data_IF_017380109042
#
_entry.id   IF_017380109042
#
_cell.length_a   1.000
_cell.length_b   1.000
_cell.length_c   1.000
_cell.angle_alpha   90.00
_cell.angle_beta   90.00
_cell.angle_gamma   90.00
#
_symmetry.space_group_name_H-M   'P 1'
#
loop_
_entity.id
_entity.type
_entity.pdbx_description
1 polymer ?
#
# COMPACT_ATOMS: atom_id res chain seq x y z
N UNK A 1 -9.19 11.01 -5.64
CA UNK A 1 -9.02 9.47 -5.53
C UNK A 1 -9.64 8.86 -7.19
N UNK A 2 -9.06 8.48 -8.03
CA UNK A 2 -9.39 7.63 -9.29
C UNK A 2 -10.32 6.87 -9.72
N UNK A 3 -10.62 5.89 -8.21
CA UNK A 3 -11.60 5.26 -8.07
C UNK A 3 -13.10 5.23 -8.68
N UNK A 4 -13.40 6.69 -8.51
CA UNK A 4 -14.50 6.98 -8.59
C UNK A 4 -14.97 6.94 -10.25
N UNK A 5 -14.02 7.20 -10.58
CA UNK A 5 -14.14 7.67 -12.03
C UNK A 5 -14.16 6.14 -13.10
N UNK A 6 -15.30 5.59 -13.44
CA UNK A 6 -14.81 4.84 -14.83
C UNK A 6 -13.56 4.78 -15.44
N UNK A 7 -13.64 5.74 -16.07
CA UNK A 7 -12.24 5.90 -17.30
C UNK A 7 -11.08 5.63 -16.82
N UNK A 8 -11.01 5.68 -15.01
CA UNK A 8 -9.51 5.47 -14.38
C UNK A 8 -9.74 4.40 -14.50
N UNK A 9 -10.53 3.79 -14.00
CA UNK A 9 -10.80 2.43 -13.84
C UNK A 9 -10.24 1.71 -15.34
N UNK A 10 -10.82 1.73 -16.10
CA UNK A 10 -10.19 1.24 -17.63
C UNK A 10 -9.17 1.28 -18.11
N UNK A 11 -8.75 2.73 -17.32
CA UNK A 11 -7.19 2.94 -18.14
C UNK A 11 -6.20 1.95 -17.30
N UNK A 12 -6.38 2.24 -15.55
CA UNK A 12 -5.50 1.28 -15.17
C UNK A 12 -5.52 -0.31 -15.61
N UNK A 13 -6.53 -1.22 -15.81
CA UNK A 13 -6.72 -2.00 -16.31
C UNK A 13 -6.44 -2.24 -17.16
N UNK A 14 -6.13 -1.31 -18.46
CA UNK A 14 -5.29 -1.17 -19.93
C UNK A 14 -4.13 -1.35 -19.97
N UNK A 15 -3.46 -0.57 -18.64
CA UNK A 15 -2.13 0.08 -18.53
C UNK A 15 -1.38 -1.47 -17.72
N UNK A 16 -2.49 -2.30 -17.08
CA UNK A 16 -1.25 -3.40 -16.45
C UNK A 16 -1.51 -4.53 -17.22
N UNK A 17 -2.47 -4.00 -18.40
CA UNK A 17 -2.19 -5.39 -19.44
C UNK A 17 -0.79 -5.61 -20.03
N UNK A 18 -1.05 -4.41 -20.25
CA UNK A 18 0.15 -3.49 -21.44
C UNK A 18 1.53 -3.54 -21.01
N UNK A 19 1.60 -2.85 -19.48
CA UNK A 19 2.96 -3.11 -18.97
C UNK A 19 3.83 -4.02 -19.07
N UNK A 20 3.98 -5.29 -19.00
CA UNK A 20 4.24 -6.53 -18.83
C UNK A 20 5.22 -5.84 -20.42
N UNK A 21 4.42 -6.26 -21.36
CA UNK A 21 4.74 -5.84 -23.19
C UNK A 21 5.75 -4.98 -22.95
N UNK A 22 5.92 -3.64 -22.27
CA UNK A 22 6.47 -2.47 -22.74
C UNK A 22 7.59 -2.28 -22.01
N UNK A 23 7.78 -3.09 -21.04
CA UNK A 23 8.75 -3.27 -19.94
C UNK A 23 8.60 -2.27 -18.89
N UNK A 24 7.47 -1.84 -18.85
CA UNK A 24 6.97 -1.03 -17.61
C UNK A 24 6.40 -1.36 -16.88
N UNK A 25 6.57 -0.75 -15.34
CA UNK A 25 6.42 -1.17 -14.21
C UNK A 25 5.61 -0.14 -13.55
N UNK A 26 3.98 -0.82 -13.06
CA UNK A 26 3.00 -0.12 -12.69
C UNK A 26 2.45 -0.14 -10.93
N UNK A 27 3.49 0.79 -10.43
CA UNK A 27 2.64 0.83 -8.47
C UNK A 27 1.31 1.45 -8.43
N UNK A 28 0.33 0.61 -8.21
CA UNK A 28 -0.66 1.12 -7.43
C UNK A 28 -0.76 1.27 -5.81
N UNK A 29 -0.80 2.96 -5.21
CA UNK A 29 -0.78 2.53 -3.59
C UNK A 29 -2.29 3.39 -2.93
N UNK A 30 -3.04 2.50 -2.18
CA UNK A 30 -4.19 2.72 -2.08
C UNK A 30 -4.24 3.00 -0.25
N UNK A 31 -4.75 3.93 0.43
CA UNK A 31 -5.11 3.62 1.78
C UNK A 31 -6.18 2.80 2.15
N UNK A 32 -7.26 2.87 1.32
CA UNK A 32 -8.51 1.96 1.61
C UNK A 32 -8.46 0.97 0.69
N UNK A 33 -8.47 -0.19 1.11
CA UNK A 33 -8.98 -1.40 0.41
C UNK A 33 -10.46 -1.56 -0.43
N UNK A 34 -10.99 -1.14 0.46
CA UNK A 34 -13.15 -1.25 -0.02
C UNK A 34 -13.60 -0.50 -1.37
N UNK A 35 -12.42 0.77 -1.21
CA UNK A 35 -12.96 1.37 -2.78
C UNK A 35 -12.32 0.58 -4.01
N UNK A 36 -11.65 -0.39 -3.74
CA UNK A 36 -11.54 -1.52 -4.87
C UNK A 36 -11.96 -3.05 -4.88
N UNK A 37 -12.73 -3.37 -3.53
CA UNK A 37 -13.67 -4.34 -3.47
C UNK A 37 -14.95 -4.58 -3.84
N UNK A 38 -15.74 -2.50 -3.93
CA UNK A 38 -16.84 -2.81 -4.62
C UNK A 38 -16.81 -2.95 -6.37
N UNK A 39 -15.63 -2.94 -7.09
CA UNK A 39 -15.94 -3.10 -8.37
C UNK A 39 -14.66 -4.16 -8.91
N UNK A 40 -15.70 -5.26 -9.14
CA UNK A 40 -14.40 -5.92 -9.79
C UNK A 40 -13.40 -5.94 -10.79
N UNK A 41 -13.43 -4.92 -11.97
CA UNK A 41 -12.57 -4.08 -12.50
C UNK A 41 -11.21 -3.64 -11.66
N UNK A 42 -11.66 -3.25 -10.89
CA UNK A 42 -10.21 -2.69 -9.72
C UNK A 42 -9.49 -3.63 -8.82
N UNK A 43 -10.29 -4.82 -8.80
CA UNK A 43 -9.96 -5.64 -7.96
C UNK A 43 -9.27 -6.57 -8.26
N UNK A 44 -9.61 -7.10 -10.37
CA UNK A 44 -8.51 -7.92 -11.55
C UNK A 44 -7.31 -6.70 -11.03
N UNK A 45 -7.61 -5.88 -11.17
CA UNK A 45 -5.60 -4.73 -11.04
C UNK A 45 -4.86 -5.15 -9.94
N UNK A 46 -5.86 -5.45 -9.00
CA UNK A 46 -4.94 -5.41 -7.34
C UNK A 46 -4.43 -7.13 -7.99
N UNK A 47 -5.27 -8.04 -8.32
CA UNK A 47 -4.81 -9.14 -8.10
C UNK A 47 -4.24 -9.63 -9.20
N UNK A 48 -4.11 -9.20 -10.22
CA UNK A 48 -3.00 -9.06 -11.32
C UNK A 48 -1.56 -8.77 -10.82
N UNK A 49 -1.69 -7.81 -9.75
CA UNK A 49 -0.32 -7.95 -9.31
C UNK A 49 0.83 -8.84 -9.14
N UNK A 50 1.93 -8.99 -9.21
CA UNK A 50 2.72 -10.20 -9.21
C UNK A 50 3.62 -9.89 -7.41
N UNK A 51 3.73 -8.91 -7.45
CA UNK A 51 4.35 -8.12 -6.20
C UNK A 51 2.86 -7.09 -5.02
N UNK A 52 2.70 -7.52 -3.79
CA UNK A 52 1.92 -6.88 -2.97
C UNK A 52 2.30 -6.49 -1.52
N UNK A 53 2.38 -5.31 -1.11
CA UNK A 53 3.14 -4.80 -0.01
C UNK A 53 1.69 -4.52 0.67
N UNK A 54 1.28 -5.23 2.18
CA UNK A 54 0.25 -4.66 3.27
C UNK A 54 1.38 -3.97 4.32
N UNK A 55 0.87 -3.27 4.23
CA UNK A 55 1.22 -2.36 5.96
C UNK A 55 -0.06 -2.53 6.74
N UNK A 56 -0.38 -1.89 8.14
CA UNK A 56 -1.37 -2.09 9.14
C UNK A 56 -2.24 -1.85 8.32
N UNK A 57 -3.54 -2.66 8.74
CA UNK A 57 -4.65 -2.64 8.42
C UNK A 57 -5.52 -2.66 9.83
N UNK A 58 -6.47 -1.64 9.17
CA UNK A 58 -7.65 -1.33 10.02
C UNK A 58 -8.57 -3.01 9.98
N UNK A 59 -9.35 -3.44 11.17
CA UNK A 59 -10.06 -4.29 11.71
C UNK A 59 -11.47 -4.41 10.34
N UNK A 60 -12.00 -3.42 10.24
CA UNK A 60 -12.82 -3.74 9.23
C UNK A 60 -12.12 -3.79 7.89
N UNK A 61 -11.07 -3.41 7.16
CA UNK A 61 -10.41 -3.73 6.04
C UNK A 61 -10.00 -5.13 5.79
N UNK A 62 -9.87 -5.52 6.81
CA UNK A 62 -9.06 -6.85 7.11
C UNK A 62 -9.28 -8.33 6.38
N UNK A 63 -10.93 -8.76 6.37
CA UNK A 63 -11.70 -9.22 5.83
C UNK A 63 -11.68 -9.34 4.27
N UNK A 64 -12.12 -8.21 3.66
CA UNK A 64 -12.08 -8.02 2.60
C UNK A 64 -10.45 -8.35 2.28
N UNK A 65 -9.46 -7.64 2.46
CA UNK A 65 -7.96 -8.43 2.13
C UNK A 65 -7.87 -9.70 2.41
N UNK A 66 -8.62 -10.68 3.31
CA UNK A 66 -8.44 -11.91 3.37
C UNK A 66 -9.12 -12.66 2.47
N UNK A 67 -10.59 -12.15 1.97
CA UNK A 67 -11.08 -12.99 1.05
C UNK A 67 -10.45 -12.67 -0.34
N UNK A 68 -9.87 -11.49 -0.47
CA UNK A 68 -9.32 -11.48 -1.86
C UNK A 68 -8.10 -11.89 -2.32
N UNK A 69 -7.58 -11.61 -1.34
CA UNK A 69 -5.65 -12.19 -2.02
C UNK A 69 -5.59 -13.65 -0.83
N UNK A 70 -6.65 -14.03 -0.26
CA UNK A 70 -6.49 -15.63 0.30
C UNK A 70 -5.11 -15.28 1.52
N UNK A 71 -5.75 -14.33 2.45
CA UNK A 71 -4.97 -14.25 3.42
C UNK A 71 -4.89 -15.26 4.35
N UNK A 72 -4.04 -16.59 5.05
CA UNK A 72 -4.27 -16.66 6.24
C UNK A 72 -4.66 -16.13 7.22
N UNK A 73 -5.30 -17.15 8.57
CA UNK A 73 -5.42 -16.48 9.79
C UNK A 73 -4.27 -15.48 10.34
N UNK A 74 -3.12 -16.46 10.62
CA UNK A 74 -1.71 -15.52 10.94
C UNK A 74 -1.27 -14.43 10.04
N UNK A 75 -1.33 -14.43 8.71
CA UNK A 75 -1.16 -12.88 8.07
C UNK A 75 -2.32 -11.95 8.87
N UNK A 76 -3.34 -12.50 8.69
CA UNK A 76 -4.52 -11.38 8.84
C UNK A 76 -4.26 -10.88 9.89
N UNK A 77 -4.37 -11.33 11.29
CA UNK A 77 -3.97 -11.01 12.74
C UNK A 77 -2.55 -10.23 12.92
N UNK A 78 -1.96 -10.63 12.04
CA UNK A 78 -0.22 -9.52 12.08
C UNK A 78 -0.59 -8.57 11.70
N UNK A 79 -1.43 -8.35 9.75
CA UNK A 79 -1.80 -6.80 9.86
C UNK A 79 -2.43 -5.85 10.51
N UNK A 80 -3.25 -6.94 11.29
CA UNK A 80 -4.32 -5.82 12.28
C UNK A 80 -3.32 -5.65 13.79
N UNK A 81 -2.22 -6.25 14.16
CA UNK A 81 -1.72 -5.92 15.13
C UNK A 81 -0.30 -5.24 14.58
N UNK A 82 0.62 -5.20 13.73
CA UNK A 82 1.42 -4.89 13.48
C UNK A 82 1.96 -3.30 13.80
N UNK A 83 3.38 -2.97 13.97
CA UNK A 83 3.26 -1.46 14.44
C UNK A 83 3.63 -0.82 12.86
N UNK A 84 3.83 0.63 13.08
CA UNK A 84 3.90 1.58 12.48
C UNK A 84 5.44 0.96 11.71
N UNK A 85 5.73 1.03 10.31
CA UNK A 85 6.65 0.72 9.56
C UNK A 85 6.78 -1.00 9.35
N UNK A 86 5.82 -1.73 10.17
CA UNK A 86 6.20 -3.40 9.94
C UNK A 86 4.88 -3.34 8.78
N UNK A 87 4.69 -4.81 8.11
CA UNK A 87 4.40 -4.93 6.40
C UNK A 87 4.48 -6.02 6.34
N UNK A 88 3.86 -6.77 5.60
CA UNK A 88 3.58 -8.24 4.89
C UNK A 88 3.80 -7.99 3.44
N UNK A 89 4.76 -8.52 2.49
CA UNK A 89 5.57 -8.67 1.45
C UNK A 89 4.97 -9.95 0.71
N UNK A 90 3.92 -9.68 -0.03
CA UNK A 90 3.76 -11.01 -1.15
C UNK A 90 4.20 -11.04 -2.09
N UNK A 91 4.91 -11.85 -2.80
CA UNK A 91 5.75 -11.72 -4.46
C UNK A 91 5.40 -13.44 -4.05
N UNK A 92 4.29 -13.46 -5.68
CA UNK A 92 3.85 -14.27 -6.01
C UNK A 92 3.15 -15.11 -5.02
N UNK A 93 3.65 -16.71 -4.60
CA UNK A 93 2.75 -17.26 -3.77
C UNK A 93 3.99 -17.27 -2.29
N UNK A 94 4.99 -16.79 -2.43
CA UNK A 94 5.73 -16.41 -1.04
C UNK A 94 5.63 -14.95 -0.20
N UNK A 95 5.36 -15.26 1.08
CA UNK A 95 5.23 -14.63 1.98
C UNK A 95 6.35 -13.90 2.99
N UNK A 96 6.66 -12.46 2.87
CA UNK A 96 7.78 -12.15 4.04
C UNK A 96 6.98 -10.84 5.00
N UNK A 97 7.39 -11.36 6.04
CA UNK A 97 7.20 -10.09 7.13
C UNK A 97 8.32 -8.94 7.16
N UNK A 98 8.04 -7.90 6.65
CA UNK A 98 8.89 -6.57 6.55
C UNK A 98 8.91 -5.70 7.60
N UNK A 99 9.96 -5.08 7.88
CA UNK A 99 10.17 -4.16 8.60
C UNK A 99 10.91 -3.26 7.96
N UNK A 100 10.14 -1.76 8.21
CA UNK A 100 10.45 -0.28 6.93
C UNK A 100 11.58 0.29 7.75
N UNK A 101 12.76 0.44 8.01
CA UNK A 101 13.55 1.07 9.23
C UNK A 101 14.81 2.31 8.27
N UNK A 102 13.32 3.26 8.30
CA UNK A 102 14.40 4.77 7.60
C UNK A 102 15.45 5.18 8.02
N UNK A 103 16.50 5.39 7.54
CA UNK A 103 17.96 6.17 7.97
C UNK A 103 17.09 7.40 8.40
N UNK A 104 18.18 8.20 9.59
CA UNK A 104 18.28 9.10 10.18
C UNK A 104 17.56 10.30 9.08
N UNK A 105 18.23 10.21 8.26
CA UNK A 105 18.28 11.18 7.03
C UNK A 105 16.99 11.39 6.11
N UNK A 106 16.59 9.85 5.79
CA UNK A 106 15.44 9.69 5.13
C UNK A 106 14.37 9.95 6.40
N UNK A 107 13.87 9.91 7.54
CA UNK A 107 13.32 10.21 8.74
C UNK A 107 13.12 11.54 8.88
N UNK A 108 13.88 12.46 8.49
CA UNK A 108 13.78 13.78 8.28
C UNK A 108 12.80 15.18 7.44
N UNK A 109 12.50 13.94 6.07
CA UNK A 109 11.65 13.97 5.09
C UNK A 109 10.94 13.04 5.51
N UNK A 110 9.84 12.26 6.07
CA UNK A 110 9.04 11.60 6.31
C UNK A 110 8.31 11.73 7.41
N UNK A 111 8.95 12.65 8.62
CA UNK A 111 8.09 13.22 9.74
C UNK A 111 6.98 14.24 9.80
N UNK A 112 5.88 13.28 9.78
CA UNK A 112 4.47 14.59 9.87
C UNK A 112 3.77 15.18 11.31
N UNK A 113 5.01 14.79 12.44
CA UNK A 113 4.71 15.14 13.37
C UNK A 113 4.90 16.98 13.05
N UNK A 114 3.82 17.71 13.48
CA UNK A 114 4.28 19.06 13.66
C UNK A 114 4.37 19.52 14.19
N UNK A 115 4.42 18.99 15.61
CA UNK A 115 5.34 19.80 16.94
C UNK A 115 7.03 19.30 16.84
N UNK A 116 7.43 18.42 16.01
CA UNK A 116 8.46 17.72 15.46
C UNK A 116 9.07 19.04 14.19
N UNK A 117 8.40 18.44 13.54
CA UNK A 117 8.47 19.84 12.61
C UNK A 117 9.04 21.23 12.86
N UNK A 118 8.21 21.72 13.92
CA UNK A 118 8.11 23.00 14.55
C UNK A 118 9.08 23.17 15.10
N UNK A 119 9.54 22.53 15.80
CA UNK A 119 11.10 22.42 16.65
C UNK A 119 12.31 22.05 15.73
N UNK A 120 12.27 21.89 14.70
CA UNK A 120 13.32 21.46 13.60
C UNK A 120 13.58 22.73 12.97
N UNK A 121 12.28 23.48 12.25
CA UNK A 121 12.40 25.00 12.22
C UNK A 121 13.08 26.23 12.74
N UNK A 122 12.47 25.68 14.32
CA UNK A 122 13.13 26.56 15.55
C UNK A 122 15.10 26.42 15.89
N UNK A 123 15.37 25.39 15.19
CA UNK A 123 16.65 24.98 15.35
C UNK A 123 17.87 24.96 13.82
N UNK A 124 16.90 25.17 13.21
CA UNK A 124 17.84 25.48 11.77
C UNK A 124 16.86 26.43 11.18
N UNK A 125 16.48 28.03 11.11
CA UNK A 125 16.31 28.73 10.47
C UNK A 125 16.43 28.55 8.60
N UNK A 126 15.53 28.36 8.32
CA UNK A 126 15.90 28.56 6.55
C UNK A 126 15.99 30.08 6.73
N UNK A 127 17.43 30.55 6.02
CA UNK A 127 17.45 31.68 5.74
C UNK A 127 16.53 32.48 4.16
#
# INVERSE_FOLDING_TARGET
>A
MLLPYPEAVDFLNTMARRARKRNVSLAIISQRFQDFYEKPEAQAVLTSSDTKLFLAQDKSEIQYLREVFKLSEGESSFLVTCLKGEGLLKVGSETAILQIVPTQKEFEFVETNLNKLVARQKNNPVI
#
